data_IF_593975099720
#
_entry.id   IF_593975099720
#
_cell.length_a   1.000
_cell.length_b   1.000
_cell.length_c   1.000
_cell.angle_alpha   90.00
_cell.angle_beta   90.00
_cell.angle_gamma   90.00
#
_symmetry.space_group_name_H-M   'P 1'
#
loop_
_entity.id
_entity.type
_entity.pdbx_description
1 polymer ?
#
# COMPACT_ATOMS: atom_id res chain seq x y z
N UNK A 1 7.17 -17.44 1.19
CA UNK A 1 6.10 -16.67 0.69
C UNK A 1 6.19 -17.02 -1.07
N UNK A 2 5.03 -15.84 -1.43
CA UNK A 2 4.98 -16.02 -2.61
C UNK A 2 4.11 -14.46 -3.29
N UNK A 3 4.71 -13.80 -4.19
CA UNK A 3 4.54 -12.14 -3.94
C UNK A 3 3.49 -12.01 -5.04
N UNK A 4 2.97 -12.91 -5.69
CA UNK A 4 1.86 -13.16 -6.59
C UNK A 4 0.83 -13.96 -6.50
N UNK A 5 0.64 -14.89 -6.98
CA UNK A 5 -0.09 -15.67 -7.23
C UNK A 5 0.53 -16.95 -6.25
N UNK A 6 -0.16 -17.97 -5.88
CA UNK A 6 0.32 -18.93 -4.93
C UNK A 6 0.83 -20.13 -6.15
N UNK A 7 1.66 -20.98 -6.25
CA UNK A 7 2.33 -21.79 -7.22
C UNK A 7 1.81 -23.32 -6.55
N UNK A 8 0.79 -23.63 -5.58
CA UNK A 8 0.40 -25.18 -5.29
C UNK A 8 -1.18 -24.91 -5.04
N UNK A 9 -1.66 -25.75 -5.55
CA UNK A 9 -2.56 -26.21 -5.22
C UNK A 9 -3.55 -26.77 -4.18
N UNK A 10 -2.45 -26.73 -3.19
CA UNK A 10 -2.69 -27.50 -1.28
C UNK A 10 -3.26 -25.73 -0.98
N UNK A 11 -4.17 -25.41 -1.26
CA UNK A 11 -5.04 -24.59 -0.58
C UNK A 11 -5.96 -23.45 -1.30
N UNK A 12 -6.55 -24.74 -2.39
CA UNK A 12 -7.56 -23.70 -3.42
C UNK A 12 -6.82 -23.17 -4.47
N UNK A 13 -7.79 -23.05 -5.69
CA UNK A 13 -7.11 -22.33 -7.08
C UNK A 13 -6.62 -20.95 -7.02
N UNK A 14 -7.20 -20.24 -5.75
CA UNK A 14 -6.90 -18.58 -5.45
C UNK A 14 -6.24 -18.22 -4.09
N UNK A 15 -5.09 -18.69 -3.68
CA UNK A 15 -4.82 -18.46 -2.24
C UNK A 15 -3.67 -16.97 -2.38
N UNK A 16 -4.17 -15.89 -2.88
CA UNK A 16 -3.69 -14.73 -2.98
C UNK A 16 -3.15 -13.90 -1.32
N UNK A 17 -3.24 -14.53 -0.39
CA UNK A 17 -3.03 -14.64 0.92
C UNK A 17 -1.47 -14.78 1.57
N UNK A 18 -0.77 -14.90 0.82
CA UNK A 18 0.42 -15.48 1.41
C UNK A 18 1.84 -14.42 0.60
N UNK A 19 1.34 -13.29 0.49
CA UNK A 19 2.47 -12.23 -0.22
C UNK A 19 2.47 -11.25 -1.14
N UNK A 20 0.54 -10.88 -1.92
CA UNK A 20 0.51 -9.95 -2.29
C UNK A 20 -0.29 -9.13 -1.52
N UNK A 21 -0.46 -7.58 -1.59
CA UNK A 21 -0.70 -6.24 -0.64
C UNK A 21 -2.34 -6.21 -1.42
N UNK A 22 -2.61 -6.18 -0.54
CA UNK A 22 -4.57 -6.25 -0.68
C UNK A 22 -5.10 -5.29 0.47
N UNK A 23 -5.58 -4.02 -0.01
CA UNK A 23 -6.09 -2.89 0.17
C UNK A 23 -6.70 -3.21 1.65
N UNK A 24 -8.26 -3.70 1.60
CA UNK A 24 -8.56 -4.04 3.00
C UNK A 24 -8.04 -4.34 3.93
N UNK A 25 -7.43 -5.07 4.04
CA UNK A 25 -6.75 -5.89 5.22
C UNK A 25 -5.38 -4.34 5.34
N UNK A 26 -4.76 -3.84 4.67
CA UNK A 26 -3.48 -3.11 4.88
C UNK A 26 -4.28 -1.91 5.60
N UNK A 27 -5.93 -1.17 5.07
CA UNK A 27 -6.60 0.04 5.75
C UNK A 27 -6.61 -0.65 6.87
N UNK A 28 -7.37 -1.64 7.23
CA UNK A 28 -8.09 -1.86 8.81
C UNK A 28 -6.67 -2.22 9.92
N UNK A 29 -5.50 -2.78 9.19
CA UNK A 29 -4.59 -2.47 10.24
C UNK A 29 -3.82 -0.96 10.72
N UNK A 30 -4.12 -0.36 9.40
CA UNK A 30 -3.50 1.14 9.41
C UNK A 30 -4.83 2.04 10.67
N UNK A 31 -6.18 1.80 10.53
CA UNK A 31 -6.80 1.89 11.28
C UNK A 31 -6.61 1.18 12.50
N UNK A 32 -6.27 0.25 12.67
CA UNK A 32 -6.29 0.19 14.22
C UNK A 32 -5.05 0.31 14.64
N UNK A 33 -3.98 0.94 14.00
CA UNK A 33 -2.79 0.98 15.19
C UNK A 33 -2.93 2.86 14.91
N UNK A 34 -4.33 3.33 14.35
CA UNK A 34 -3.88 5.17 15.02
C UNK A 34 -5.23 4.80 16.40
N UNK A 35 -5.57 3.64 16.29
CA UNK A 35 -6.85 4.20 17.39
C UNK A 35 -6.07 3.30 18.47
N UNK A 36 -5.27 2.58 18.51
CA UNK A 36 -4.26 2.26 19.32
C UNK A 36 -2.92 2.83 20.00
N UNK A 37 -2.62 4.05 18.97
CA UNK A 37 -2.00 5.03 19.11
C UNK A 37 -2.30 6.44 20.19
N UNK A 38 -4.02 6.64 19.88
CA UNK A 38 -4.59 7.72 20.04
C UNK A 38 -4.75 6.65 21.79
N UNK A 39 -4.86 5.58 22.21
CA UNK A 39 -5.55 4.44 23.29
C UNK A 39 -3.73 4.48 24.27
N UNK A 40 -2.68 4.86 23.94
CA UNK A 40 -1.65 4.28 24.34
C UNK A 40 -0.22 5.45 24.47
N UNK A 41 -0.84 6.51 23.42
CA UNK A 41 0.19 7.46 22.82
C UNK A 41 1.84 6.97 22.80
N UNK A 42 2.54 8.18 22.90
CA UNK A 42 3.73 7.86 22.45
C UNK A 42 4.45 6.70 23.30
N UNK A 43 4.17 5.87 24.19
CA UNK A 43 4.30 4.78 25.36
C UNK A 43 4.78 3.55 24.42
N UNK A 44 3.81 3.60 22.99
CA UNK A 44 4.01 2.41 22.69
C UNK A 44 5.08 2.40 21.21
N UNK A 45 6.26 1.78 21.32
CA UNK A 45 7.05 2.16 20.35
C UNK A 45 7.40 0.47 19.99
N UNK A 46 7.30 0.45 18.29
CA UNK A 46 7.95 -0.76 17.91
C UNK A 46 9.16 -0.44 16.88
N UNK A 47 9.73 -1.98 16.49
CA UNK A 47 10.96 -1.80 15.61
C UNK A 47 10.42 -1.77 14.00
N UNK A 48 10.69 -0.77 13.45
CA UNK A 48 10.46 -0.81 12.06
C UNK A 48 11.30 0.07 11.16
N UNK A 49 11.14 -0.41 10.12
CA UNK A 49 11.00 -2.30 9.78
C UNK A 49 11.53 -2.94 10.29
N UNK A 50 11.61 -4.08 10.86
CA UNK A 50 11.46 -5.13 11.74
C UNK A 50 13.13 -5.89 11.20
N UNK A 51 13.89 -5.77 12.03
CA UNK A 51 15.06 -5.45 11.89
C UNK A 51 16.52 -4.48 11.92
N UNK A 52 15.40 -3.20 11.66
CA UNK A 52 16.06 -2.22 11.40
C UNK A 52 17.24 -1.20 12.52
N UNK A 53 16.36 -1.74 14.19
CA UNK A 53 16.66 -0.91 15.10
C UNK A 53 15.88 0.43 15.44
N UNK A 54 15.17 0.63 14.75
CA UNK A 54 14.65 1.69 14.44
C UNK A 54 13.08 1.78 15.03
N UNK A 55 12.80 2.33 16.30
CA UNK A 55 12.26 2.03 16.81
C UNK A 55 11.09 3.63 16.50
N UNK A 56 9.83 3.25 16.07
CA UNK A 56 8.72 4.03 15.84
C UNK A 56 7.55 3.79 16.71
N UNK A 57 6.69 4.93 16.60
CA UNK A 57 5.28 4.83 17.63
C UNK A 57 4.13 4.43 16.83
N UNK A 58 3.27 3.44 17.15
CA UNK A 58 2.24 3.29 16.52
C UNK A 58 1.44 4.21 15.61
N UNK A 59 1.72 5.45 15.81
CA UNK A 59 1.35 6.76 14.56
C UNK A 59 2.41 6.73 13.56
N UNK A 60 3.46 6.62 13.88
CA UNK A 60 4.33 6.75 13.00
C UNK A 60 4.26 5.76 11.64
N UNK A 61 4.41 4.12 12.16
CA UNK A 61 3.88 2.99 11.50
C UNK A 61 2.63 2.96 10.63
N UNK A 62 1.10 3.57 11.10
CA UNK A 62 0.63 3.92 10.68
C UNK A 62 0.51 4.72 9.30
N UNK A 63 1.36 5.81 9.52
CA UNK A 63 1.88 6.52 8.05
C UNK A 63 2.56 6.19 7.61
N UNK A 64 3.72 5.52 7.72
CA UNK A 64 4.92 4.86 6.76
C UNK A 64 4.05 3.70 6.24
N UNK A 65 3.50 2.54 6.52
CA UNK A 65 2.18 1.92 5.83
C UNK A 65 1.06 2.83 4.76
N UNK A 66 0.36 3.79 5.25
CA UNK A 66 0.21 4.28 4.65
C UNK A 66 0.27 5.00 2.85
N UNK A 67 1.58 5.90 3.51
CA UNK A 67 3.13 6.18 2.40
C UNK A 67 2.70 5.35 1.42
N UNK A 68 3.42 3.70 2.03
CA UNK A 68 3.80 2.80 0.88
C UNK A 68 2.33 2.47 0.10
N UNK A 69 1.36 2.29 0.75
CA UNK A 69 0.10 2.04 -0.09
C UNK A 69 -0.26 3.10 -1.32
N UNK A 70 -0.10 4.20 -0.35
CA UNK A 70 -0.21 5.86 -1.60
C UNK A 70 0.99 5.78 -2.71
N UNK A 71 2.42 5.25 -2.55
CA UNK A 71 3.44 4.62 -3.51
C UNK A 71 3.40 4.17 -4.48
N UNK A 72 2.72 3.07 -3.99
CA UNK A 72 2.37 2.29 -5.47
C UNK A 72 1.72 2.92 -6.21
N UNK A 73 0.72 4.18 -6.62
CA UNK A 73 0.03 4.59 -7.26
C UNK A 73 0.44 5.75 -7.34
N UNK A 74 1.92 6.71 -7.11
CA UNK A 74 2.47 7.47 -7.43
C UNK A 74 3.68 7.50 -8.31
N UNK A 75 4.29 8.19 -9.05
CA UNK A 75 5.29 8.08 -9.89
C UNK A 75 6.67 7.65 -8.72
N UNK A 76 7.66 7.08 -9.30
CA UNK A 76 8.92 7.04 -8.55
C UNK A 76 10.18 7.93 -8.71
N UNK A 77 11.19 7.76 -8.82
CA UNK A 77 12.54 8.59 -8.94
C UNK A 77 12.80 8.41 -10.92
N UNK A 78 12.58 7.04 -11.17
CA UNK A 78 12.28 7.32 -12.59
C UNK A 78 11.13 7.15 -13.53
N UNK A 79 9.97 7.73 -12.86
CA UNK A 79 8.89 8.62 -13.50
C UNK A 79 7.80 7.15 -13.96
N UNK A 80 8.31 5.94 -12.99
CA UNK A 80 6.87 5.00 -12.98
C UNK A 80 6.03 5.07 -11.76
N UNK A 81 5.25 3.90 -12.48
CA UNK A 81 3.95 3.90 -10.95
C UNK A 81 4.05 2.28 -11.05
N UNK A 82 4.63 1.82 -9.49
CA UNK A 82 4.32 0.60 -9.04
C UNK A 82 3.36 -0.49 -9.81
N UNK A 83 2.32 -0.16 -9.90
CA UNK A 83 1.17 -0.92 -10.21
C UNK A 83 1.30 -1.06 -11.56
N UNK A 84 1.58 -0.15 -12.67
CA UNK A 84 1.85 -0.74 -13.80
C UNK A 84 2.60 -1.81 -14.38
N UNK A 85 3.41 -2.28 -13.41
CA UNK A 85 4.34 -3.35 -13.36
C UNK A 85 5.38 -2.76 -14.48
N UNK A 86 5.89 -3.89 -15.79
CA UNK A 86 6.44 -4.09 -16.31
C UNK A 86 5.67 -3.45 -17.86
N UNK A 87 4.61 -2.98 -17.81
CA UNK A 87 3.95 -2.23 -18.82
C UNK A 87 4.23 -1.17 -20.00
N UNK A 88 5.17 -0.87 -20.29
CA UNK A 88 5.88 0.31 -20.96
C UNK A 88 4.59 0.67 -21.28
N UNK A 89 3.72 0.60 -22.39
CA UNK A 89 2.81 1.39 -22.40
C UNK A 89 1.89 1.87 -21.90
N UNK A 90 1.75 1.48 -20.44
CA UNK A 90 1.08 2.35 -19.47
C UNK A 90 1.94 3.45 -18.80
N UNK A 91 3.36 3.20 -19.18
CA UNK A 91 4.18 3.73 -18.19
C UNK A 91 4.72 4.85 -18.81
N UNK A 92 4.56 4.99 -20.10
CA UNK A 92 5.30 5.83 -21.00
C UNK A 92 4.30 6.52 -22.03
N UNK A 93 3.50 6.27 -22.32
CA UNK A 93 2.11 6.88 -23.73
C UNK A 93 1.44 7.85 -23.00
N UNK A 94 2.06 9.24 -23.82
CA UNK A 94 1.22 10.25 -22.90
C UNK A 94 -0.06 10.25 -22.90
N UNK A 95 -0.42 9.52 -23.76
CA UNK A 95 -2.02 9.30 -23.35
C UNK A 95 -2.48 8.40 -22.53
N UNK A 96 -1.75 7.73 -22.00
CA UNK A 96 -2.13 6.12 -21.60
C UNK A 96 -2.06 6.61 -19.78
N UNK A 97 -0.91 7.21 -19.57
CA UNK A 97 -0.01 6.91 -18.56
C UNK A 97 -0.45 7.35 -17.01
N UNK A 98 -1.84 8.32 -17.13
CA UNK A 98 -2.13 9.06 -16.51
C UNK A 98 -3.83 8.82 -16.43
N UNK A 99 -4.70 7.49 -16.51
CA UNK A 99 -5.28 6.61 -16.76
C UNK A 99 -5.29 5.48 -15.76
N UNK A 100 -5.51 5.67 -14.83
CA UNK A 100 -5.16 5.37 -13.24
C UNK A 100 -6.16 3.86 -13.54
N UNK A 101 -5.38 2.88 -13.48
CA UNK A 101 -6.41 1.33 -13.29
C UNK A 101 -6.05 1.41 -11.62
N UNK A 102 -7.77 0.72 -11.14
CA UNK A 102 -7.36 -0.15 -9.83
C UNK A 102 -7.38 -1.45 -10.02
N UNK A 103 -6.61 -2.13 -9.11
CA UNK A 103 -6.02 -3.65 -9.51
C UNK A 103 -6.19 -4.43 -8.10
N UNK A 104 -7.20 -5.62 -8.36
CA UNK A 104 -8.02 -6.26 -7.01
C UNK A 104 -6.51 -6.35 -5.94
N UNK A 105 -5.37 -6.81 -6.22
CA UNK A 105 -4.26 -6.83 -5.69
C UNK A 105 -2.90 -6.45 -6.30
N UNK A 106 -2.10 -5.99 -5.37
CA UNK A 106 -0.60 -5.84 -5.79
C UNK A 106 0.81 -6.61 -5.59
N UNK A 107 1.34 -7.02 -6.44
CA UNK A 107 2.47 -7.78 -6.15
C UNK A 107 3.44 -7.03 -4.47
N UNK A 108 3.91 -8.08 -3.95
CA UNK A 108 4.30 -7.63 -2.63
C UNK A 108 5.97 -7.29 -2.90
N UNK A 109 6.44 -7.91 -3.80
CA UNK A 109 8.38 -7.17 -4.01
C UNK A 109 8.18 -5.88 -4.88
N UNK A 110 7.07 -5.71 -6.09
CA UNK A 110 7.46 -4.82 -6.70
C UNK A 110 6.55 -4.02 -7.07
N UNK A 111 5.52 -4.06 -6.59
CA UNK A 111 4.22 -3.73 -6.27
C UNK A 111 3.33 -3.29 -7.38
N UNK A 112 3.53 -4.47 -8.51
CA UNK A 112 2.89 -4.44 -10.15
C UNK A 112 1.33 -4.85 -9.70
N UNK A 113 0.38 -4.18 -10.12
CA UNK A 113 -1.16 -4.46 -9.79
C UNK A 113 -1.77 -6.14 -10.53
N UNK A 114 -2.47 -6.58 -10.13
CA UNK A 114 -2.61 -8.28 -9.97
C UNK A 114 -4.22 -8.04 -10.46
N UNK A 115 -4.87 -9.42 -10.73
CA UNK A 115 -6.34 -9.18 -10.69
C UNK A 115 -6.68 -8.78 -12.01
N UNK A 116 -8.46 -8.15 -11.50
CA UNK A 116 -9.39 -7.74 -12.26
C UNK A 116 -8.61 -5.71 -12.05
N UNK A 117 -8.47 -5.44 -13.35
CA UNK A 117 -7.92 -3.65 -13.14
C UNK A 117 -8.86 -2.79 -13.33
N UNK A 118 -10.55 -3.08 -13.17
CA UNK A 118 -11.23 -1.97 -12.97
C UNK A 118 -11.95 -2.21 -11.29
N UNK A 119 -11.36 -2.72 -10.56
CA UNK A 119 -11.39 -2.98 -8.96
C UNK A 119 -11.75 -1.59 -8.12
N UNK A 120 -12.17 -0.77 -9.05
CA UNK A 120 -12.44 0.74 -8.02
C UNK A 120 -13.18 0.35 -6.79
N UNK A 121 -13.67 -0.87 -6.06
CA UNK A 121 -14.19 -0.89 -4.75
C UNK A 121 -13.24 -1.10 -3.90
N UNK A 122 -12.29 -1.93 -3.42
CA UNK A 122 -11.40 -1.91 -1.93
C UNK A 122 -10.51 -0.77 -2.40
N UNK A 123 -9.97 -1.06 -3.30
CA UNK A 123 -8.95 -0.19 -4.28
C UNK A 123 -8.92 1.23 -3.91
N UNK A 124 -9.83 1.61 -3.95
CA UNK A 124 -10.32 3.08 -3.74
C UNK A 124 -10.57 3.65 -2.22
N UNK A 125 -10.06 2.87 -1.24
CA UNK A 125 -9.82 3.36 0.13
C UNK A 125 -8.13 3.96 -0.43
N UNK A 126 -7.33 4.45 -1.08
CA UNK A 126 -6.20 4.75 -1.04
C UNK A 126 -6.37 6.50 -1.46
N UNK A 127 -7.81 6.54 -1.75
CA UNK A 127 -7.98 8.45 -1.59
C UNK A 127 -8.22 8.84 -0.05
N UNK A 128 -8.91 7.84 0.49
CA UNK A 128 -8.67 8.02 1.94
C UNK A 128 -7.62 8.49 2.73
N UNK A 129 -6.64 7.56 2.56
CA UNK A 129 -5.42 7.25 3.10
C UNK A 129 -5.02 8.78 2.71
N UNK A 130 -4.91 9.11 1.14
CA UNK A 130 -4.11 10.81 0.79
C UNK A 130 -4.66 11.64 1.18
N UNK A 131 -6.05 11.67 1.66
CA UNK A 131 -6.46 12.86 2.68
C UNK A 131 -6.12 12.75 3.76
N UNK A 132 -6.14 11.67 4.65
CA UNK A 132 -5.83 11.44 5.95
C UNK A 132 -3.83 11.99 6.28
N UNK A 133 -3.05 11.45 5.12
CA UNK A 133 -2.06 11.86 5.00
C UNK A 133 -1.64 13.19 4.85
N UNK A 134 -2.19 13.70 4.29
CA UNK A 134 -2.28 15.06 3.66
C UNK A 134 -2.49 16.19 4.92
N UNK A 135 -3.64 16.06 5.70
CA UNK A 135 -4.03 16.50 6.89
C UNK A 135 -3.65 16.56 8.19
N UNK A 136 -2.62 15.14 8.61
CA UNK A 136 -1.30 14.66 8.70
C UNK A 136 -0.34 16.11 8.85
N UNK A 137 0.67 16.34 7.39
CA UNK A 137 1.51 17.06 6.95
C UNK A 137 1.37 18.24 7.27
N UNK A 138 -0.46 19.10 7.38
CA UNK A 138 -0.94 20.57 7.96
C UNK A 138 -0.69 20.22 9.48
N UNK A 139 -1.14 19.45 9.86
CA UNK A 139 -1.12 19.86 11.40
C UNK A 139 0.34 19.79 11.90
N UNK A 140 1.52 18.92 11.43
CA UNK A 140 2.37 18.83 11.87
C UNK A 140 3.10 20.37 11.87
N UNK A 141 2.95 21.12 10.49
CA UNK A 141 3.49 22.57 10.48
C UNK A 141 2.66 24.14 10.77
N UNK A 142 1.73 23.37 12.02
CA UNK A 142 1.02 24.28 12.28
C UNK A 142 1.26 24.46 13.96
#
# INVERSE_FOLDING_TARGET
YWPAESRSGLFGGNSNWRGPVWFPINYLLIESLQKFCDYYGDNCRVEYPTGSGTLLTLAEVAAELSQRLIRLFTRNDQGKRPFYGGTTTFQENPHWRDLILFHEYFHGDNGAGLGAGHQTGWTGLVADLIQQTAGELVNRQS
#
